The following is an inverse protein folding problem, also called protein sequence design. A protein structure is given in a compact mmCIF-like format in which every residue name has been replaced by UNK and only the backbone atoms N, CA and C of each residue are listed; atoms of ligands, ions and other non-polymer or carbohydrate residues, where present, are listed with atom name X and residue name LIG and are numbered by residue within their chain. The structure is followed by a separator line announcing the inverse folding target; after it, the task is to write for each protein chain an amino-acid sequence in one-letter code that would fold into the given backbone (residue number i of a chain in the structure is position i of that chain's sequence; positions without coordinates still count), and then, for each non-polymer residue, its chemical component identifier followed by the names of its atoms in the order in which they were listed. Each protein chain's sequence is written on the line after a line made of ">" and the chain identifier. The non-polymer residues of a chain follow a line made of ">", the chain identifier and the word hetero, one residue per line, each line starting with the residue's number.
data_IF_909246183498
#
_entry.id   IF_909246183498
#
_cell.length_a   1.000
_cell.length_b   1.000
_cell.length_c   1.000
_cell.angle_alpha   90.00
_cell.angle_beta   90.00
_cell.angle_gamma   90.00
#
_symmetry.space_group_name_H-M   'P 1'
#
loop_
_entity.id
_entity.type
_entity.pdbx_description
1 polymer ?
#
# COMPACT_ATOMS: atom_id res chain seq x y z
N UNK A 1 -22.61 -31.97 -6.80
CA UNK A 1 -23.58 -30.27 -6.73
C UNK A 1 -23.24 -30.33 -8.18
N UNK A 2 -22.27 -30.06 -8.57
CA UNK A 2 -22.09 -28.96 -9.69
C UNK A 2 -23.39 -28.85 -10.72
N UNK A 3 -23.56 -30.20 -11.12
CA UNK A 3 -24.19 -30.43 -12.58
C UNK A 3 -26.20 -30.40 -12.48
N UNK A 4 -26.45 -30.19 -10.86
CA UNK A 4 -27.63 -29.95 -10.20
C UNK A 4 -28.29 -28.78 -10.46
N UNK A 5 -27.29 -27.55 -10.20
CA UNK A 5 -27.53 -26.16 -9.63
C UNK A 5 -27.13 -26.24 -11.31
N UNK A 6 -26.23 -26.26 -11.95
CA UNK A 6 -25.99 -25.55 -13.42
C UNK A 6 -27.24 -26.39 -14.05
N UNK A 7 -28.05 -27.21 -14.26
CA UNK A 7 -28.74 -27.81 -14.90
C UNK A 7 -29.76 -26.85 -14.15
N UNK A 8 -30.12 -26.33 -13.05
CA UNK A 8 -31.58 -25.53 -13.03
C UNK A 8 -31.15 -23.85 -13.38
N UNK A 9 -30.22 -23.72 -13.01
CA UNK A 9 -29.94 -21.83 -13.58
C UNK A 9 -29.53 -22.05 -15.35
N UNK A 10 -29.32 -22.78 -15.97
CA UNK A 10 -29.46 -22.60 -17.26
C UNK A 10 -31.41 -23.30 -17.96
N UNK A 11 -31.10 -24.37 -16.89
CA UNK A 11 -32.85 -24.53 -17.87
C UNK A 11 -34.13 -23.52 -17.39
N UNK A 12 -34.02 -23.50 -16.26
CA UNK A 12 -35.22 -22.78 -15.35
C UNK A 12 -35.21 -21.60 -15.56
N UNK A 13 -33.75 -20.86 -15.02
CA UNK A 13 -33.65 -19.69 -15.14
C UNK A 13 -33.40 -19.24 -16.22
N UNK A 14 -32.83 -19.79 -17.37
CA UNK A 14 -32.66 -19.38 -19.04
C UNK A 14 -31.36 -18.52 -18.96
N UNK A 15 -30.12 -18.58 -17.85
CA UNK A 15 -29.12 -17.92 -17.50
C UNK A 15 -27.57 -19.20 -18.27
N UNK A 16 -26.89 -18.23 -18.71
CA UNK A 16 -25.70 -19.12 -18.85
C UNK A 16 -24.28 -18.55 -18.00
N UNK A 17 -23.71 -19.73 -17.45
CA UNK A 17 -22.78 -20.12 -16.23
C UNK A 17 -21.77 -19.51 -17.20
N UNK A 18 -20.47 -18.58 -16.27
CA UNK A 18 -19.18 -18.74 -16.79
C UNK A 18 -18.42 -19.44 -16.60
N UNK A 19 -17.69 -20.69 -17.37
CA UNK A 19 -17.33 -21.85 -16.42
C UNK A 19 -15.48 -21.36 -15.96
N UNK A 20 -15.15 -20.41 -16.82
CA UNK A 20 -14.04 -20.08 -16.36
C UNK A 20 -13.58 -19.38 -14.87
N UNK A 21 -14.65 -18.74 -14.49
CA UNK A 21 -15.09 -18.09 -13.55
C UNK A 21 -15.64 -19.07 -12.08
N UNK A 22 -16.10 -20.23 -12.70
CA UNK A 22 -17.23 -21.19 -11.74
C UNK A 22 -16.07 -22.39 -11.67
N UNK A 23 -15.21 -22.17 -10.90
CA UNK A 23 -13.97 -23.57 -10.25
C UNK A 23 -14.45 -24.36 -8.90
N UNK A 24 -14.43 -25.55 -9.38
CA UNK A 24 -14.32 -26.33 -7.85
C UNK A 24 -13.12 -26.68 -7.52
N UNK A 25 -12.56 -25.71 -6.69
CA UNK A 25 -11.51 -25.58 -6.07
C UNK A 25 -11.40 -25.55 -4.55
N UNK A 26 -10.26 -25.94 -3.46
CA UNK A 26 -10.18 -25.20 -2.24
C UNK A 26 -10.39 -24.09 -1.97
N UNK A 27 -10.91 -23.47 -0.95
CA UNK A 27 -11.15 -21.86 -0.62
C UNK A 27 -10.38 -21.28 -0.54
N UNK A 28 -9.15 -21.33 -0.21
CA UNK A 28 -7.69 -21.14 -0.30
C UNK A 28 -6.99 -20.47 -1.33
N UNK A 29 -7.29 -21.34 -2.52
CA UNK A 29 -7.32 -21.24 -3.76
C UNK A 29 -8.47 -20.43 -4.61
N UNK A 30 -9.20 -20.09 -4.27
CA UNK A 30 -10.49 -19.57 -4.85
C UNK A 30 -10.58 -17.54 -4.38
N UNK A 31 -10.87 -17.16 -5.22
CA UNK A 31 -11.08 -15.32 -4.79
C UNK A 31 -12.72 -15.61 -4.56
N UNK A 32 -13.15 -14.87 -3.19
CA UNK A 32 -14.70 -14.45 -3.23
C UNK A 32 -14.74 -13.02 -2.44
N UNK A 33 -15.80 -12.27 -3.33
CA UNK A 33 -15.67 -10.81 -2.71
C UNK A 33 -14.34 -9.92 -2.67
N UNK A 34 -13.21 -10.59 -3.34
CA UNK A 34 -12.08 -9.95 -2.96
C UNK A 34 -11.22 -10.48 -1.86
N UNK A 35 -11.98 -11.27 -0.78
CA UNK A 35 -10.82 -12.21 -0.08
C UNK A 35 -11.30 -13.39 -0.53
N UNK A 36 -9.57 -14.64 0.24
CA UNK A 36 -9.48 -15.28 0.06
C UNK A 36 -9.60 -16.33 1.51
N UNK A 37 -9.47 -17.87 1.80
CA UNK A 37 -9.13 -18.17 2.86
C UNK A 37 -7.92 -18.87 3.23
N UNK A 38 -7.71 -19.24 4.37
CA UNK A 38 -6.11 -20.18 4.87
C UNK A 38 -6.51 -20.99 6.21
N UNK A 39 -5.59 -22.32 5.98
CA UNK A 39 -6.04 -22.78 7.35
C UNK A 39 -4.92 -22.14 8.09
N UNK A 40 -5.21 -22.11 9.53
CA UNK A 40 -4.19 -21.51 10.69
C UNK A 40 -5.34 -22.10 11.87
N UNK A 41 -4.12 -22.60 12.71
CA UNK A 41 -4.12 -23.36 13.95
C UNK A 41 -5.94 -24.11 14.35
N UNK A 42 -5.96 -25.26 12.71
CA UNK A 42 -6.90 -26.29 12.88
C UNK A 42 -8.31 -24.96 12.65
N UNK A 43 -8.34 -23.99 11.70
CA UNK A 43 -9.68 -23.55 11.49
C UNK A 43 -9.35 -22.59 10.43
N UNK A 44 -10.68 -22.49 9.99
CA UNK A 44 -10.39 -21.62 9.09
C UNK A 44 -10.29 -19.91 9.03
N UNK A 45 -9.58 -19.10 8.21
CA UNK A 45 -9.42 -17.75 8.72
C UNK A 45 -9.73 -17.22 7.09
N UNK A 46 -10.01 -15.79 7.38
CA UNK A 46 -10.16 -14.78 6.45
C UNK A 46 -8.67 -14.13 5.89
N UNK A 47 -8.20 -14.00 4.62
CA UNK A 47 -7.35 -13.14 4.33
C UNK A 47 -7.66 -12.29 3.21
N UNK A 48 -7.27 -11.55 2.62
CA UNK A 48 -7.26 -10.53 1.65
C UNK A 48 -6.86 -11.37 0.06
N UNK A 49 -7.77 -11.54 -0.72
CA UNK A 49 -6.99 -12.02 -1.83
C UNK A 49 -6.09 -11.18 -2.50
N UNK A 50 -4.79 -12.19 -3.17
CA UNK A 50 -3.44 -11.37 -3.45
C UNK A 50 -3.90 -10.20 -4.79
N UNK A 51 -4.77 -10.37 -5.99
CA UNK A 51 -5.36 -9.66 -6.64
C UNK A 51 -5.76 -8.45 -6.22
N UNK A 52 -6.81 -8.60 -5.01
CA UNK A 52 -7.32 -7.66 -4.21
C UNK A 52 -6.04 -6.77 -3.90
N UNK A 53 -5.18 -7.22 -3.26
CA UNK A 53 -4.38 -6.53 -2.36
C UNK A 53 -3.04 -5.74 -3.51
N UNK A 54 -2.96 -6.45 -4.88
CA UNK A 54 -2.07 -5.69 -5.67
C UNK A 54 -2.75 -4.43 -6.45
N UNK A 55 -4.34 -4.78 -6.60
CA UNK A 55 -5.41 -3.53 -6.94
C UNK A 55 -4.76 -1.87 -5.97
N UNK A 56 -4.60 -2.36 -4.48
CA UNK A 56 -4.60 -1.63 -3.94
C UNK A 56 -3.37 -0.96 -3.75
N UNK A 57 -2.31 -1.76 -4.45
CA UNK A 57 -0.66 -1.44 -4.40
C UNK A 57 -0.61 -0.53 -5.34
N UNK A 58 -1.61 -0.82 -6.61
CA UNK A 58 -0.92 0.15 -8.02
C UNK A 58 -1.79 1.23 -7.47
N UNK A 59 -3.21 1.46 -6.90
CA UNK A 59 -3.88 2.73 -6.60
C UNK A 59 -2.92 3.68 -6.11
N UNK A 60 -2.33 2.91 -4.31
CA UNK A 60 -1.18 3.59 -3.82
C UNK A 60 0.22 4.20 -4.66
N UNK A 61 0.48 3.24 -5.56
CA UNK A 61 1.73 3.78 -6.45
C UNK A 61 1.34 4.69 -7.22
N UNK A 62 0.27 4.60 -7.89
CA UNK A 62 -0.43 6.13 -8.91
C UNK A 62 -0.46 7.37 -7.78
N UNK A 63 -0.55 7.30 -6.52
CA UNK A 63 -0.82 8.26 -5.33
C UNK A 63 0.35 9.00 -5.43
N UNK A 64 1.16 7.45 -5.18
CA UNK A 64 3.01 8.47 -4.71
C UNK A 64 3.50 8.45 -6.28
N UNK A 65 2.87 8.29 -7.32
CA UNK A 65 3.95 8.39 -8.28
C UNK A 65 4.49 9.52 -8.44
N UNK A 66 6.19 9.69 -8.73
CA UNK A 66 6.90 10.77 -8.58
C UNK A 66 6.82 11.53 -9.78
N UNK A 67 5.91 11.19 -10.72
CA UNK A 67 5.59 11.97 -12.15
C UNK A 67 4.30 12.74 -12.12
N UNK A 68 3.68 12.43 -10.80
CA UNK A 68 2.76 13.41 -10.74
C UNK A 68 2.66 14.85 -10.13
N UNK A 69 2.44 15.94 -10.65
CA UNK A 69 2.66 17.21 -9.89
C UNK A 69 2.21 17.21 -8.42
N UNK A 70 1.29 16.45 -7.87
CA UNK A 70 0.70 16.61 -7.08
C UNK A 70 1.67 16.88 -5.58
N UNK A 71 0.80 18.52 -4.91
CA UNK A 71 1.78 18.89 -3.72
C UNK A 71 1.43 17.57 -2.41
N UNK A 72 2.30 17.95 -1.47
CA UNK A 72 2.51 16.41 -0.66
C UNK A 72 1.06 16.46 0.17
N UNK A 73 0.60 17.46 0.62
CA UNK A 73 -0.77 17.56 1.24
C UNK A 73 -1.72 16.54 1.09
N UNK A 74 -1.61 17.33 -0.27
CA UNK A 74 -3.29 16.80 -1.26
C UNK A 74 -2.70 15.66 -1.57
N UNK A 75 -1.55 15.04 -1.28
CA UNK A 75 -0.97 13.50 -1.64
C UNK A 75 -1.64 13.09 -0.45
N UNK A 76 -1.05 12.91 0.41
CA UNK A 76 -1.69 12.79 1.82
C UNK A 76 -3.05 12.61 2.44
N UNK A 77 -4.01 13.52 1.82
CA UNK A 77 -5.19 13.60 2.01
C UNK A 77 -6.29 12.27 1.41
N UNK A 78 -5.27 12.10 -0.45
CA UNK A 78 -6.14 10.55 -1.26
C UNK A 78 -5.51 9.43 -0.46
N UNK A 79 -4.12 9.68 0.19
CA UNK A 79 -4.06 8.68 0.74
C UNK A 79 -4.81 7.92 1.65
N UNK A 80 -5.00 9.38 3.01
CA UNK A 80 -5.88 8.97 4.16
C UNK A 80 -7.04 8.45 3.41
N UNK A 81 -7.67 9.20 2.48
CA UNK A 81 -9.18 8.59 1.59
C UNK A 81 -8.92 6.69 1.29
N UNK A 82 -8.11 6.74 0.50
CA UNK A 82 -7.59 5.65 0.10
C UNK A 82 -7.81 4.32 0.61
N UNK A 83 -6.76 4.91 2.39
CA UNK A 83 -6.65 3.44 3.17
C UNK A 83 -7.44 3.67 3.86
N UNK A 84 -8.02 4.53 4.47
CA UNK A 84 -9.26 4.21 5.18
C UNK A 84 -10.52 3.51 4.61
N UNK A 85 -11.26 3.89 2.95
CA UNK A 85 -12.25 3.25 3.13
C UNK A 85 -11.37 1.70 2.30
N UNK A 86 -10.36 1.30 2.04
CA UNK A 86 -9.85 0.00 1.64
C UNK A 86 -9.81 -0.76 3.44
N UNK A 87 -9.76 -0.54 3.99
CA UNK A 87 -9.72 -0.84 5.59
C UNK A 87 -10.99 -1.34 6.10
N UNK A 88 -11.47 -0.31 6.15
CA UNK A 88 -13.20 -0.12 6.71
C UNK A 88 -13.81 -1.61 5.53
N UNK A 89 -13.22 -1.81 4.26
CA UNK A 89 -14.44 -2.95 3.53
C UNK A 89 -13.48 -4.73 3.83
N UNK A 90 -12.03 -4.44 4.23
CA UNK A 90 -11.04 -5.69 4.55
C UNK A 90 -10.84 -5.43 6.07
N UNK A 91 -11.78 -5.27 6.70
CA UNK A 91 -11.79 -5.43 7.64
C UNK A 91 -11.87 -6.56 8.74
N UNK A 92 -12.76 -7.43 8.21
CA UNK A 92 -12.56 -8.93 8.56
C UNK A 92 -11.30 -9.77 8.18
N UNK A 93 -10.70 -9.54 7.60
CA UNK A 93 -9.39 -10.05 6.94
C UNK A 93 -8.44 -10.05 7.56
N UNK A 94 -8.25 -11.14 8.33
CA UNK A 94 -6.29 -11.26 8.92
C UNK A 94 -5.43 -10.77 7.92
N UNK A 95 -4.72 -9.31 7.90
CA UNK A 95 -3.95 -8.51 7.43
C UNK A 95 -2.54 -7.77 8.07
N UNK A 96 -2.29 -8.03 9.68
CA UNK A 96 -1.86 -7.20 10.26
C UNK A 96 -0.48 -7.53 9.61
N UNK A 97 0.46 -8.49 9.46
CA UNK A 97 1.57 -8.54 8.66
C UNK A 97 1.63 -8.06 7.43
N UNK A 98 0.91 -8.20 6.39
CA UNK A 98 0.91 -7.73 4.84
C UNK A 98 1.19 -6.46 5.21
N UNK A 99 -0.29 -5.85 6.18
CA UNK A 99 -0.21 -4.18 6.35
C UNK A 99 1.21 -3.50 7.23
N UNK A 100 1.76 -3.85 7.53
CA UNK A 100 3.28 -3.49 8.18
C UNK A 100 4.28 -3.44 6.85
N UNK A 101 4.42 -4.58 6.06
CA UNK A 101 4.83 -4.88 4.89
C UNK A 101 4.84 -3.13 3.85
N UNK A 102 3.63 -3.21 3.82
CA UNK A 102 3.02 -2.09 2.52
C UNK A 102 2.48 -0.47 3.51
N UNK A 103 2.86 -0.74 4.42
CA UNK A 103 3.55 0.58 5.67
C UNK A 103 4.79 0.99 5.19
N UNK A 104 5.63 0.20 5.65
CA UNK A 104 7.19 0.39 5.45
C UNK A 104 7.16 0.70 3.72
N UNK A 105 6.64 -0.01 2.49
CA UNK A 105 6.68 0.48 1.09
C UNK A 105 6.25 1.25 1.10
N UNK A 106 4.72 1.96 1.62
CA UNK A 106 4.45 3.39 1.16
C UNK A 106 5.41 4.44 1.69
N UNK A 107 6.20 4.39 3.10
CA UNK A 107 6.84 4.82 3.47
C UNK A 107 8.24 5.63 3.04
N UNK A 108 8.75 4.29 2.16
CA UNK A 108 9.58 4.91 1.16
C UNK A 108 9.32 4.97 0.47
N UNK A 109 8.11 4.99 -0.46
CA UNK A 109 7.60 6.26 -1.89
C UNK A 109 7.10 7.24 -1.68
N UNK A 110 6.86 7.52 -0.36
CA UNK A 110 6.89 9.24 0.25
C UNK A 110 8.15 9.72 0.10
N UNK A 111 8.72 9.09 1.01
CA UNK A 111 10.73 9.56 0.82
C UNK A 111 11.04 10.02 -0.68
N UNK A 112 10.93 9.10 -1.32
CA UNK A 112 11.10 9.07 -2.63
C UNK A 112 10.54 10.37 -3.71
N UNK A 113 9.55 10.57 -3.46
CA UNK A 113 8.43 11.81 -3.09
C UNK A 113 9.23 13.01 -2.74
N UNK A 114 9.15 13.24 -1.86
CA UNK A 114 9.81 14.80 -1.00
C UNK A 114 11.30 14.43 -1.86
N UNK A 115 12.24 13.38 -1.86
CA UNK A 115 13.43 13.74 -3.02
C UNK A 115 13.56 13.91 -3.95
N UNK A 116 12.13 13.78 -5.25
CA UNK A 116 11.60 14.30 -6.49
C UNK A 116 11.59 15.59 -6.28
N UNK A 117 10.81 16.34 -5.40
CA UNK A 117 10.36 17.13 -4.89
C UNK A 117 11.54 18.36 -4.47
N UNK A 118 12.22 17.84 -3.74
CA UNK A 118 14.15 19.12 -3.78
C UNK A 118 14.46 18.72 -4.95
N UNK A 119 14.24 19.42 -5.92
CA UNK A 119 14.74 19.03 -7.35
C UNK A 119 16.68 20.16 -7.42
N UNK A 120 16.78 20.69 -7.16
CA UNK A 120 18.15 21.59 -6.98
C UNK A 120 18.61 21.02 -5.77
N UNK A 121 20.11 20.94 -5.75
CA UNK A 121 21.44 20.72 -4.84
C UNK A 121 20.84 21.02 -3.75
N UNK A 122 20.90 22.88 -3.79
CA UNK A 122 20.77 23.42 -2.76
C UNK A 122 19.81 23.78 -1.85
N UNK A 123 18.26 23.16 -2.32
CA UNK A 123 17.10 22.81 -1.80
C UNK A 123 17.20 21.34 -1.03
N UNK A 124 17.87 20.85 -1.93
CA UNK A 124 18.09 19.38 -0.80
C UNK A 124 19.02 19.69 0.52
N UNK A 125 20.35 20.49 0.52
CA UNK A 125 20.47 20.48 1.32
C UNK A 125 19.77 21.56 2.45
N UNK A 126 19.02 22.16 2.28
CA UNK A 126 18.76 23.40 2.74
C UNK A 126 17.60 22.60 3.69
N UNK A 127 17.01 21.56 2.83
CA UNK A 127 15.95 20.59 3.55
C UNK A 127 16.42 19.95 4.72
N UNK A 128 17.43 18.64 4.19
CA UNK A 128 18.36 18.28 4.97
C UNK A 128 18.69 18.52 6.46
N UNK A 129 19.65 19.93 6.65
CA UNK A 129 19.77 21.14 7.42
C UNK A 129 18.54 21.37 7.99
N UNK A 130 17.37 21.79 7.92
CA UNK A 130 15.86 22.39 8.76
C UNK A 130 15.70 20.47 9.30
N UNK A 131 15.93 19.66 8.34
CA UNK A 131 15.11 18.17 9.36
C UNK A 131 16.27 17.88 10.43
N UNK A 132 17.83 18.36 10.75
CA UNK A 132 18.70 18.34 11.86
C UNK A 132 19.83 17.51 11.63
N UNK A 133 20.20 17.55 9.77
CA UNK A 133 21.62 16.77 9.14
C UNK A 133 22.17 17.85 9.56
N UNK A 134 23.82 17.38 9.91
CA UNK A 134 24.74 18.86 10.36
C UNK A 134 24.90 19.40 9.15
N UNK A 135 25.64 20.53 8.44
CA UNK A 135 25.66 21.04 7.02
C UNK A 135 26.98 20.95 6.55
N UNK A 136 27.93 19.61 6.65
CA UNK A 136 28.52 18.75 6.08
C UNK A 136 28.33 18.01 5.93
N UNK A 137 27.09 16.96 6.25
CA UNK A 137 26.97 15.44 5.93
C UNK A 137 25.76 16.22 4.88
N UNK A 138 25.03 16.88 4.98
CA UNK A 138 23.92 17.84 4.13
C UNK A 138 24.21 17.49 2.86
N UNK A 139 26.06 18.27 2.62
CA UNK A 139 26.53 18.92 1.31
C UNK A 139 26.43 16.98 0.72
N UNK A 140 27.17 16.45 1.42
CA UNK A 140 27.73 15.04 1.23
C UNK A 140 26.02 14.62 0.45
N UNK A 141 25.38 14.61 1.41
CA UNK A 141 23.68 13.81 1.06
C UNK A 141 23.34 14.57 -0.32
N UNK A 142 23.07 15.47 -0.69
CA UNK A 142 22.41 16.31 -1.72
C UNK A 142 23.00 16.50 -2.65
N UNK A 143 24.47 15.71 -2.51
CA UNK A 143 25.31 15.77 -3.97
C UNK A 143 25.19 14.32 -4.43
N UNK A 144 24.43 13.01 -3.68
CA UNK A 144 24.48 11.97 -4.40
C UNK A 144 24.17 12.02 -5.36
N UNK A 145 24.34 10.80 -6.48
CA UNK A 145 24.55 10.58 -7.77
C UNK A 145 23.67 8.99 -7.84
N UNK A 146 22.53 8.68 -6.60
CA UNK A 146 22.17 7.37 -6.51
C UNK A 146 20.65 7.84 -6.63
N UNK A 147 20.05 7.04 -7.91
CA UNK A 147 19.04 7.40 -7.91
C UNK A 147 17.66 7.50 -7.27
N UNK A 148 16.44 7.81 -6.77
CA UNK A 148 15.20 7.86 -6.62
C UNK A 148 15.04 7.08 -5.83
N UNK A 149 14.73 6.27 -6.69
CA UNK A 149 14.17 4.47 -5.30
C UNK A 149 15.57 4.00 -4.81
N UNK A 150 16.54 4.27 -4.89
CA UNK A 150 17.61 3.84 -4.59
C UNK A 150 18.33 4.81 -3.16
N UNK A 151 17.67 5.98 -3.06
CA UNK A 151 18.11 7.06 -2.27
C UNK A 151 17.15 6.84 -1.41
N UNK A 152 15.26 6.47 -1.99
CA UNK A 152 14.41 6.48 -0.42
C UNK A 152 14.65 5.48 0.52
N UNK A 153 15.19 4.59 0.31
CA UNK A 153 16.02 3.17 1.34
C UNK A 153 17.10 3.67 1.90
N UNK A 154 18.00 4.47 1.91
CA UNK A 154 19.45 4.70 2.13
C UNK A 154 19.39 5.75 3.95
N UNK A 155 20.07 4.96 4.77
CA UNK A 155 20.36 5.64 5.79
C UNK A 155 19.88 7.13 5.87
N UNK A 156 20.65 7.98 4.61
CA UNK A 156 20.20 9.31 4.20
C UNK A 156 18.49 10.15 4.76
N UNK A 157 17.73 9.39 3.86
CA UNK A 157 16.53 10.05 3.91
C UNK A 157 15.93 9.02 4.72
N UNK A 158 16.40 7.99 5.46
CA UNK A 158 15.39 7.57 6.70
C UNK A 158 16.13 8.04 7.71
N UNK A 159 17.13 8.99 7.99
CA UNK A 159 17.50 9.62 9.25
C UNK A 159 16.89 10.97 9.27
N UNK A 160 17.04 11.57 7.87
CA UNK A 160 16.48 13.17 7.83
C UNK A 160 14.57 12.98 7.35
N UNK A 161 13.95 11.49 6.99
CA UNK A 161 12.95 11.57 6.85
C UNK A 161 12.30 10.36 7.70
N UNK A 162 12.51 10.74 9.27
CA UNK A 162 11.90 9.56 10.09
C UNK A 162 10.88 9.16 10.06
N UNK A 163 10.21 8.25 10.54
CA UNK A 163 8.90 7.82 10.55
C UNK A 163 7.50 9.04 11.57
N UNK A 164 8.57 8.99 12.49
CA UNK A 164 7.65 10.45 13.50
C UNK A 164 7.68 11.34 12.75
N UNK A 165 8.80 11.85 12.26
CA UNK A 165 8.47 12.95 11.07
C UNK A 165 7.44 12.88 9.91
N UNK A 166 7.08 11.67 9.29
CA UNK A 166 6.92 11.47 8.55
C UNK A 166 4.72 11.70 9.02
N UNK A 167 4.51 10.73 10.22
CA UNK A 167 3.55 10.67 10.71
C UNK A 167 3.23 12.26 11.81
N UNK A 168 3.46 13.14 11.70
CA UNK A 168 3.92 14.29 12.43
C UNK A 168 2.69 15.31 10.82
N UNK A 169 3.65 15.26 10.20
CA UNK A 169 3.10 15.79 9.01
C UNK A 169 2.03 15.17 8.17
N UNK A 170 1.45 14.32 8.71
CA UNK A 170 0.18 13.62 8.64
C UNK A 170 0.08 12.75 7.19
N UNK A 171 1.10 11.82 7.29
CA UNK A 171 1.52 10.30 6.90
C UNK A 171 0.61 9.56 8.03
N UNK A 172 -0.67 8.84 7.39
CA UNK A 172 -1.26 7.90 8.36
C UNK A 172 -0.59 6.62 7.77
N UNK A 173 -0.33 5.93 9.13
CA UNK A 173 -0.33 4.36 8.88
C UNK A 173 -1.14 3.33 8.42
N UNK A 174 -1.00 2.46 7.76
CA UNK A 174 -2.30 1.75 7.22
C UNK A 174 -2.52 0.84 8.71
N UNK A 175 -1.55 0.08 9.26
CA UNK A 175 -1.35 -0.49 10.41
C UNK A 175 -2.23 -0.33 11.08
N UNK A 176 -1.83 0.92 11.92
CA UNK A 176 -2.62 1.83 12.71
C UNK A 176 -3.96 2.12 12.88
N UNK A 177 -4.71 2.64 11.73
CA UNK A 177 -6.29 2.81 11.08
C UNK A 177 -6.74 1.15 10.96
N UNK A 178 -6.05 -0.01 11.10
CA UNK A 178 -6.33 -1.23 10.45
C UNK A 178 -7.04 -1.66 12.06
N UNK A 179 -6.06 -1.19 13.24
CA UNK A 179 -5.68 -1.57 14.47
C UNK A 179 -6.92 -0.55 15.56
N UNK A 180 -7.66 0.50 14.51
CA UNK A 180 -8.76 1.38 15.41
C UNK A 180 -10.02 0.54 14.86
N UNK A 181 -10.03 0.20 13.58
CA UNK A 181 -11.34 -0.92 13.54
C UNK A 181 -11.23 -1.94 14.39
N UNK A 182 -10.32 -2.95 15.15
CA UNK A 182 -10.02 -3.95 15.27
C UNK A 182 -10.36 -4.28 16.70
#
# INVERSE_FOLDING_TARGET
>A
MRKSITKFIEKKLKLKINKDKSTVDRPWKLKFLGFSFYRGKGEYRIRVHEKSLNKFRAKLKALTSRSNAMNMEYRFLKLKQAIVGWINYFAIADMRNILKTLDEWLRRRIRMCFWKQWKKIKIKHDNLVKLGIPNNKAWEYANTRKGYWRISNSPILSKALTNKYLKEIGLISISEVYSLVH
#
